data_IF_592650263492
#
_entry.id   IF_592650263492
#
_cell.length_a   1.000
_cell.length_b   1.000
_cell.length_c   1.000
_cell.angle_alpha   90.00
_cell.angle_beta   90.00
_cell.angle_gamma   90.00
#
_symmetry.space_group_name_H-M   'P 1'
#
loop_
_entity.id
_entity.type
_entity.pdbx_description
1 polymer ?
#
# COMPACT_ATOMS: atom_id res chain seq x y z
N UNK A 1 -6.63 -1.10 -23.01
CA UNK A 1 -8.15 -1.87 -22.37
C UNK A 1 -7.84 -2.87 -21.48
N UNK A 2 -6.55 -3.36 -21.06
CA UNK A 2 -6.56 -3.89 -19.96
C UNK A 2 -6.16 -3.51 -18.62
N UNK A 3 -5.79 -2.28 -18.60
CA UNK A 3 -5.49 -1.33 -17.41
C UNK A 3 -6.83 -0.91 -16.98
N UNK A 4 -7.78 -0.06 -18.16
CA UNK A 4 -8.99 0.03 -17.97
C UNK A 4 -9.83 -0.79 -16.84
N UNK A 5 -9.73 -2.13 -16.99
CA UNK A 5 -10.25 -3.10 -16.60
C UNK A 5 -10.10 -3.25 -15.20
N UNK A 6 -8.88 -3.48 -14.92
CA UNK A 6 -8.07 -3.27 -13.19
C UNK A 6 -8.33 -2.15 -12.43
N UNK A 7 -8.59 -1.29 -13.39
CA UNK A 7 -8.65 0.00 -12.64
C UNK A 7 -10.21 0.21 -12.09
N UNK A 8 -11.23 -0.16 -13.18
CA UNK A 8 -12.77 -0.21 -12.45
C UNK A 8 -12.62 -0.94 -11.32
N UNK A 9 -12.42 -2.84 -11.66
CA UNK A 9 -12.17 -3.44 -10.80
C UNK A 9 -11.60 -3.13 -9.15
N UNK A 10 -10.47 -2.41 -9.09
CA UNK A 10 -10.06 -1.58 -8.11
C UNK A 10 -10.77 -1.06 -7.44
N UNK A 11 -11.53 0.25 -8.65
CA UNK A 11 -12.93 1.38 -7.65
C UNK A 11 -13.77 0.11 -7.22
N UNK A 12 -14.41 -0.87 -8.05
CA UNK A 12 -15.56 -1.79 -7.13
C UNK A 12 -14.94 -2.29 -6.15
N UNK A 13 -13.87 -2.97 -6.08
CA UNK A 13 -13.47 -2.88 -4.42
C UNK A 13 -13.47 -2.00 -3.59
N UNK A 14 -13.19 -0.75 -3.73
CA UNK A 14 -13.02 0.25 -2.54
C UNK A 14 -14.09 0.23 -2.33
N UNK A 15 -15.35 -0.25 -2.83
CA UNK A 15 -16.22 0.12 -1.95
C UNK A 15 -17.51 -1.30 -1.86
N UNK A 16 -16.85 -2.09 -2.20
CA UNK A 16 -17.80 -3.05 -1.55
C UNK A 16 -17.25 -3.79 -0.99
N UNK A 17 -15.78 -3.96 -0.74
CA UNK A 17 -14.96 -4.65 0.45
C UNK A 17 -15.00 -4.46 1.62
N UNK A 18 -15.05 -2.86 1.97
CA UNK A 18 -15.47 -2.68 3.45
C UNK A 18 -16.73 -3.21 4.33
N UNK A 19 -17.96 -3.17 3.59
CA UNK A 19 -19.16 -3.50 3.62
C UNK A 19 -19.13 -5.24 3.65
N UNK A 20 -18.26 -6.01 2.86
CA UNK A 20 -18.02 -7.16 3.27
C UNK A 20 -17.54 -7.68 4.22
N UNK A 21 -16.58 -6.52 4.90
CA UNK A 21 -15.84 -7.43 5.71
C UNK A 21 -16.78 -6.97 7.36
N UNK A 22 -17.52 -5.79 6.98
CA UNK A 22 -18.53 -5.70 8.16
C UNK A 22 -19.28 -6.97 8.09
N UNK A 23 -20.20 -7.05 7.23
CA UNK A 23 -21.16 -8.19 7.28
C UNK A 23 -20.46 -9.74 8.22
N UNK A 24 -19.28 -9.79 6.94
CA UNK A 24 -18.49 -10.89 8.19
C UNK A 24 -17.96 -10.45 9.80
N UNK A 25 -18.03 -9.74 9.91
CA UNK A 25 -17.54 -9.03 11.15
C UNK A 25 -15.75 -9.39 11.39
N UNK A 26 -15.10 -8.88 10.43
CA UNK A 26 -14.06 -8.95 10.46
C UNK A 26 -12.93 -8.30 11.64
N UNK A 27 -11.75 -8.66 11.77
CA UNK A 27 -11.12 -7.45 12.48
C UNK A 27 -10.05 -6.82 11.66
N UNK A 28 -9.93 -5.54 11.99
CA UNK A 28 -9.61 -4.63 10.94
C UNK A 28 -7.71 -6.08 10.88
N UNK A 29 -7.15 -6.67 11.76
CA UNK A 29 -5.95 -7.35 11.02
C UNK A 29 -6.60 -8.28 9.61
N UNK A 30 -7.60 -9.05 9.90
CA UNK A 30 -7.91 -9.95 9.05
C UNK A 30 -8.54 -9.19 7.88
N UNK A 31 -9.16 -7.90 7.94
CA UNK A 31 -9.73 -6.93 6.90
C UNK A 31 -7.92 -6.63 6.24
N UNK A 32 -7.29 -6.01 6.86
CA UNK A 32 -6.30 -5.40 6.39
C UNK A 32 -5.06 -6.73 5.52
N UNK A 33 -5.10 -7.95 6.23
CA UNK A 33 -4.36 -9.73 5.37
C UNK A 33 -5.36 -9.34 4.24
N UNK A 34 -6.59 -9.68 4.26
CA UNK A 34 -7.51 -10.06 3.07
C UNK A 34 -7.31 -9.08 1.77
N UNK A 35 -7.44 -7.46 2.05
CA UNK A 35 -7.38 -6.54 1.24
C UNK A 35 -5.54 -6.86 0.15
N UNK A 36 -4.77 -6.52 1.22
CA UNK A 36 -3.44 -7.24 0.75
C UNK A 36 -3.35 -8.78 -0.32
N UNK A 37 -4.02 -9.45 -0.09
CA UNK A 37 -3.89 -10.29 -0.70
C UNK A 37 -5.15 -10.17 -2.00
N UNK A 38 -5.69 -9.83 -1.83
CA UNK A 38 -7.00 -9.61 -2.87
C UNK A 38 -7.20 -8.49 -3.93
N UNK A 39 -6.06 -7.52 -3.75
CA UNK A 39 -5.86 -6.25 -4.29
C UNK A 39 -4.22 -6.28 -4.93
N UNK A 40 -3.63 -6.06 -5.76
CA UNK A 40 -2.66 -6.25 -6.57
C UNK A 40 -2.06 -4.92 -6.33
N UNK A 41 -2.42 -3.50 -6.24
CA UNK A 41 -2.54 -2.33 -7.04
C UNK A 41 -2.72 -1.73 -4.99
N UNK A 42 -1.33 -1.11 -4.90
CA UNK A 42 -0.77 -0.63 -3.56
C UNK A 42 -1.67 0.51 -3.04
N UNK A 43 -1.65 1.37 -4.18
CA UNK A 43 -2.70 2.32 -3.53
C UNK A 43 -4.24 1.97 -3.39
N UNK A 44 -4.47 1.58 -4.32
CA UNK A 44 -6.10 0.83 -4.22
C UNK A 44 -6.06 0.36 -2.67
N UNK A 45 -5.24 -0.68 -2.46
CA UNK A 45 -5.06 -1.73 -1.62
C UNK A 45 -5.35 -0.58 0.06
N UNK A 46 -4.38 0.49 0.23
CA UNK A 46 -4.14 1.37 1.25
C UNK A 46 -5.63 2.02 1.67
N UNK A 47 -5.68 2.27 0.36
CA UNK A 47 -7.76 3.51 0.39
C UNK A 47 -8.36 2.57 0.95
N UNK A 48 -8.29 1.37 0.51
CA UNK A 48 -9.79 0.23 1.04
C UNK A 48 -9.36 -0.35 2.04
N UNK A 49 -8.21 -0.72 2.57
CA UNK A 49 -8.49 -1.22 3.99
C UNK A 49 -8.16 0.47 5.16
N UNK A 50 -7.84 1.56 4.86
CA UNK A 50 -8.43 2.51 5.65
C UNK A 50 -9.21 2.89 5.38
N UNK A 51 -10.37 2.43 4.64
CA UNK A 51 -11.97 2.91 4.98
C UNK A 51 -12.34 2.21 6.61
N UNK A 52 -11.87 0.75 6.56
CA UNK A 52 -12.21 0.08 7.35
C UNK A 52 -11.84 0.19 8.74
N UNK A 53 -10.24 0.76 8.54
CA UNK A 53 -9.80 1.05 10.13
C UNK A 53 -8.19 1.56 10.14
N UNK A 54 -7.78 2.58 10.55
CA UNK A 54 -6.48 2.90 10.59
C UNK A 54 -5.50 1.72 10.85
N UNK A 55 -5.95 0.49 11.32
CA UNK A 55 -4.62 -0.39 12.35
C UNK A 55 -4.92 -1.31 10.63
N UNK A 56 -6.33 -1.47 10.32
CA UNK A 56 -6.29 -2.13 8.43
C UNK A 56 -5.16 -1.66 7.86
N UNK A 57 -5.18 -0.36 7.61
CA UNK A 57 -4.44 0.01 6.46
C UNK A 57 -2.84 -0.03 7.03
N UNK A 58 -2.26 0.31 8.29
CA UNK A 58 -1.48 -0.09 8.31
C UNK A 58 -1.04 -1.09 8.04
N UNK A 59 -1.40 -3.30 8.16
CA UNK A 59 -1.42 -4.20 8.30
C UNK A 59 -1.20 -4.04 6.53
N UNK A 60 -2.33 -3.45 5.63
CA UNK A 60 -2.25 -3.75 4.44
C UNK A 60 -0.61 -2.85 4.10
N UNK A 61 -0.72 -2.31 4.05
CA UNK A 61 0.78 -1.26 4.07
C UNK A 61 1.64 -2.55 4.31
N UNK A 62 2.06 -2.84 5.74
CA UNK A 62 3.12 -3.50 5.95
C UNK A 62 3.31 -4.93 5.18
N UNK A 63 2.33 -5.53 4.71
CA UNK A 63 2.71 -7.21 3.78
C UNK A 63 2.73 -6.72 2.63
N UNK A 64 2.30 -5.56 1.76
CA UNK A 64 2.70 -4.68 0.67
C UNK A 64 3.98 -4.59 1.01
N UNK A 65 4.65 -4.10 1.64
CA UNK A 65 5.91 -3.69 1.42
C UNK A 65 6.78 -4.82 1.58
N UNK A 66 6.40 -5.64 2.52
CA UNK A 66 6.87 -6.82 2.89
C UNK A 66 7.54 -7.98 1.61
N UNK A 67 6.14 -8.35 1.04
CA UNK A 67 6.08 -8.84 -0.59
C UNK A 67 7.24 -8.17 -1.37
N UNK A 68 7.92 -6.80 -1.31
CA UNK A 68 9.08 -6.39 -2.51
C UNK A 68 10.28 -6.23 -1.66
N UNK A 69 10.01 -6.59 -0.20
CA UNK A 69 11.48 -6.65 0.31
C UNK A 69 11.75 -8.01 0.37
N UNK A 70 11.16 -8.71 0.66
CA UNK A 70 11.10 -10.46 0.55
C UNK A 70 11.56 -10.59 -0.75
N UNK A 71 11.56 -10.23 -1.79
CA UNK A 71 12.25 -10.37 -2.93
C UNK A 71 13.83 -10.20 -3.27
N UNK A 72 14.55 -9.11 -2.34
CA UNK A 72 15.48 -8.70 -2.52
C UNK A 72 16.58 -10.14 -1.44
N UNK A 73 15.86 -10.57 -0.61
CA UNK A 73 16.82 -11.83 -0.07
C UNK A 73 16.69 -12.63 -1.04
N UNK A 74 15.56 -12.81 -1.54
CA UNK A 74 15.38 -14.43 -3.10
C UNK A 74 16.18 -14.12 -3.84
N UNK A 75 16.56 -12.69 -4.27
CA UNK A 75 17.59 -12.50 -5.50
C UNK A 75 18.50 -12.64 -5.17
N UNK A 76 19.26 -12.18 -3.88
CA UNK A 76 20.72 -12.29 -3.40
C UNK A 76 21.16 -13.84 -3.00
N UNK A 77 20.30 -14.42 -2.56
CA UNK A 77 20.30 -16.26 -2.31
C UNK A 77 20.76 -16.85 -3.67
N UNK A 78 19.00 -16.48 -4.46
CA UNK A 78 19.36 -17.09 -5.88
C UNK A 78 20.45 -16.87 -6.99
N UNK A 79 21.17 -15.53 -6.67
CA UNK A 79 22.72 -15.36 -6.66
C UNK A 79 23.67 -16.29 -6.55
N UNK A 80 23.71 -16.26 -5.03
CA UNK A 80 24.92 -17.01 -4.55
C UNK A 80 24.90 -18.87 -5.17
N UNK A 81 23.91 -19.17 -5.12
CA UNK A 81 23.87 -20.48 -5.64
C UNK A 81 23.29 -20.48 -7.23
N UNK A 82 23.58 -19.55 -8.02
CA UNK A 82 23.67 -19.25 -9.55
C UNK A 82 25.03 -18.43 -9.71
N UNK A 83 26.10 -18.89 -9.39
CA UNK A 83 27.75 -18.24 -9.74
C UNK A 83 27.77 -17.61 -11.24
N UNK A 84 27.28 -16.55 -11.23
CA UNK A 84 27.27 -15.82 -12.58
C UNK A 84 28.01 -14.45 -12.10
N UNK A 85 29.41 -14.82 -12.82
CA UNK A 85 30.19 -14.02 -12.57
C UNK A 85 29.82 -12.40 -13.40
N UNK A 86 28.74 -12.40 -13.73
CA UNK A 86 28.22 -10.94 -14.68
C UNK A 86 26.98 -10.26 -14.18
N UNK A 87 26.43 -10.85 -13.22
CA UNK A 87 24.94 -9.84 -13.24
C UNK A 87 25.32 -9.03 -11.99
N UNK A 88 25.28 -7.83 -12.35
CA UNK A 88 25.17 -6.62 -11.29
C UNK A 88 23.72 -6.73 -10.65
N UNK A 89 24.02 -7.00 -9.55
CA UNK A 89 22.50 -6.78 -8.62
C UNK A 89 22.44 -5.47 -8.61
N UNK A 90 21.12 -5.02 -9.31
CA UNK A 90 20.60 -3.83 -9.64
C UNK A 90 19.91 -3.96 -8.67
N UNK A 91 20.25 -3.43 -7.30
CA UNK A 91 19.33 -2.99 -6.26
C UNK A 91 18.41 -2.27 -6.62
N UNK A 92 17.56 -2.22 -6.42
CA UNK A 92 16.80 -1.02 -7.16
C UNK A 92 16.90 0.18 -6.28
N UNK A 93 16.81 1.46 -7.03
CA UNK A 93 17.46 2.54 -6.15
C UNK A 93 16.11 2.79 -4.95
N UNK A 94 14.79 2.83 -5.60
CA UNK A 94 14.04 3.07 -4.02
C UNK A 94 14.35 2.37 -3.26
N UNK A 95 14.68 1.20 -3.23
CA UNK A 95 14.97 0.43 -1.57
C UNK A 95 16.19 1.69 -0.39
N UNK A 96 16.94 2.01 -1.28
CA UNK A 96 17.74 2.68 -0.34
C UNK A 96 17.19 4.10 -0.04
N UNK A 97 16.67 4.59 -1.36
CA UNK A 97 15.70 5.65 -0.40
C UNK A 97 14.71 5.69 0.26
N UNK A 98 14.02 4.42 0.48
CA UNK A 98 12.97 4.06 1.43
C UNK A 98 14.17 3.74 2.87
N UNK A 99 15.02 3.19 3.11
CA UNK A 99 15.68 3.06 3.93
C UNK A 99 16.03 4.47 4.82
N UNK A 100 16.31 5.34 4.05
CA UNK A 100 16.82 6.70 4.46
C UNK A 100 15.72 7.22 4.83
N UNK A 101 14.40 7.52 4.32
CA UNK A 101 13.19 7.88 4.84
C UNK A 101 12.35 7.07 5.93
N UNK A 102 12.51 5.76 6.12
CA UNK A 102 12.31 5.17 7.29
C UNK A 102 13.33 5.66 8.57
N UNK A 103 14.45 6.02 8.22
CA UNK A 103 15.46 6.61 9.39
C UNK A 103 15.73 7.93 9.35
N UNK A 104 15.00 8.52 8.35
CA UNK A 104 15.20 9.84 8.75
C UNK A 104 13.41 10.55 9.52
N UNK A 105 12.33 9.53 9.11
CA UNK A 105 11.12 9.86 9.56
C UNK A 105 10.70 10.19 11.52
N UNK A 106 11.60 9.38 12.38
CA UNK A 106 11.87 9.18 13.49
C UNK A 106 12.20 10.70 14.10
N UNK A 107 13.03 11.45 13.15
CA UNK A 107 14.04 12.48 13.46
C UNK A 107 12.99 13.66 13.54
N UNK A 108 11.79 13.21 11.77
CA UNK A 108 11.27 14.74 11.86
C UNK A 108 10.08 14.84 13.05
N UNK A 109 10.36 15.20 13.87
CA UNK A 109 8.96 15.21 14.44
C UNK A 109 8.64 16.42 14.02
N UNK A 110 7.17 15.58 13.60
CA UNK A 110 5.92 16.38 12.81
C UNK A 110 5.47 16.86 13.60
N UNK A 111 5.10 17.93 13.44
CA UNK A 111 4.87 19.16 14.38
C UNK A 111 2.88 18.85 14.42
N UNK A 112 2.36 18.45 15.60
CA UNK A 112 0.72 18.02 15.54
C UNK A 112 -0.38 19.00 15.37
N UNK A 113 0.57 20.29 14.79
CA UNK A 113 -0.42 21.00 13.40
C UNK A 113 -0.94 20.95 12.28
N UNK A 114 0.49 19.89 11.91
CA UNK A 114 -0.53 19.35 10.09
C UNK A 114 -1.53 18.02 10.64
N UNK A 115 -1.49 17.35 11.83
CA UNK A 115 -2.34 16.36 11.61
C UNK A 115 -3.83 16.78 11.91
N UNK A 116 -4.12 18.21 12.53
CA UNK A 116 -5.27 18.31 12.45
C UNK A 116 -5.76 18.97 11.49
N UNK A 117 -4.65 19.95 10.03
CA UNK A 117 -5.05 19.97 9.01
C UNK A 117 -5.35 19.06 7.83
N UNK A 118 -5.18 17.71 8.29
CA UNK A 118 -5.06 16.67 7.11
C UNK A 118 -5.95 16.05 7.25
N UNK A 119 -7.04 15.90 7.98
CA UNK A 119 -8.39 15.49 7.77
C UNK A 119 -8.77 15.86 6.87
N UNK A 120 -9.29 17.23 6.99
CA UNK A 120 -10.24 18.04 6.04
C UNK A 120 -9.45 18.27 4.82
N UNK A 121 -8.20 18.53 4.08
CA UNK A 121 -8.11 18.25 2.90
C UNK A 121 -8.14 16.78 2.25
N UNK A 122 -7.86 15.35 2.99
CA UNK A 122 -8.01 14.22 2.94
C UNK A 122 -9.41 14.21 2.17
N UNK A 123 -10.49 14.56 2.87
CA UNK A 123 -12.11 14.61 2.35
C UNK A 123 -12.37 15.25 1.37
N UNK A 124 -12.07 16.17 1.03
CA UNK A 124 -12.08 17.56 -0.07
C UNK A 124 -11.33 16.53 -0.88
N UNK A 125 -10.38 16.41 -0.88
CA UNK A 125 -9.55 15.23 -2.35
C UNK A 125 -10.37 14.22 -2.81
N UNK A 126 -10.55 13.58 -1.66
CA UNK A 126 -11.25 12.02 -2.21
C UNK A 126 -13.03 13.00 -2.57
N UNK A 127 -13.15 13.61 -2.45
CA UNK A 127 -14.35 14.37 -2.98
C UNK A 127 -13.59 14.74 -4.66
N UNK A 128 -13.06 15.50 -4.66
CA UNK A 128 -12.70 15.78 -5.85
C UNK A 128 -12.14 14.73 -7.06
N UNK A 129 -11.27 14.02 -6.05
CA UNK A 129 -10.88 12.22 -7.01
C UNK A 129 -11.84 11.93 -7.51
N UNK A 130 -13.68 11.59 -6.95
CA UNK A 130 -14.32 11.04 -7.38
C UNK A 130 -15.09 11.71 -8.35
N UNK A 131 -15.32 13.43 -8.15
CA UNK A 131 -15.63 13.84 -9.07
C UNK A 131 -15.23 13.80 -10.46
N UNK A 132 -14.02 13.68 -10.59
CA UNK A 132 -13.04 13.56 -11.70
C UNK A 132 -12.73 12.13 -12.14
N UNK A 133 -13.25 11.46 -11.70
CA UNK A 133 -13.41 9.84 -12.70
C UNK A 133 -14.81 9.76 -13.07
N UNK A 134 -15.70 10.87 -12.26
CA UNK A 134 -17.43 10.47 -12.80
C UNK A 134 -17.86 11.27 -13.92
N UNK A 135 -16.45 12.28 -15.21
CA UNK A 135 -16.78 12.50 -16.21
C UNK A 135 -15.51 12.39 -17.28
#
# INVERSE_FOLDING_TARGET
MVWTIVFCLNAIALLIFPSIGECLEMSQEQFGGWCAVAIDDTYSVIATAARFGDDSAQIATILKLLRTLWLIPLLILASLVRNRQHSRLGVPWFVVLFLIAVGLGPLLSIPDFLMSSSSWLSQTLLVIALYSFGT
#
